data_IF_422931912822
#
_entry.id   IF_422931912822
#
_cell.length_a   1.000
_cell.length_b   1.000
_cell.length_c   1.000
_cell.angle_alpha   90.00
_cell.angle_beta   90.00
_cell.angle_gamma   90.00
#
_symmetry.space_group_name_H-M   'P 1'
#
loop_
_entity.id
_entity.type
_entity.pdbx_description
1 polymer ?
#
# COMPACT_ATOMS: atom_id res chain seq x y z
N UNK A 1 5.67 -17.88 19.59
CA UNK A 1 6.83 -16.54 18.58
C UNK A 1 5.94 -15.72 17.84
N UNK A 2 5.16 -14.35 18.36
CA UNK A 2 4.55 -13.57 17.72
C UNK A 2 5.77 -12.50 16.45
N UNK A 3 5.16 -12.60 15.76
CA UNK A 3 5.69 -12.16 14.28
C UNK A 3 5.07 -10.58 14.26
N UNK A 4 5.74 -9.68 15.00
CA UNK A 4 6.16 -8.54 14.91
C UNK A 4 5.34 -8.07 13.33
N UNK A 5 4.04 -8.21 13.17
CA UNK A 5 4.08 -7.35 11.83
C UNK A 5 4.95 -6.06 11.67
N UNK A 6 5.56 -6.14 10.11
CA UNK A 6 6.67 -5.30 10.08
C UNK A 6 5.49 -4.00 9.90
N UNK A 7 5.94 -2.69 10.84
CA UNK A 7 5.01 -1.74 10.89
C UNK A 7 4.86 -0.93 9.26
N UNK A 8 6.12 -1.36 8.39
CA UNK A 8 6.55 -0.38 7.52
C UNK A 8 5.93 -1.50 5.73
N UNK A 9 5.50 -1.04 5.10
CA UNK A 9 5.07 -1.88 3.83
C UNK A 9 6.10 -1.59 3.02
N UNK A 10 7.15 -1.89 2.04
CA UNK A 10 7.79 -1.48 0.97
C UNK A 10 7.21 -1.49 -0.10
N UNK A 11 7.19 -0.14 -1.00
CA UNK A 11 6.98 0.08 -2.50
C UNK A 11 7.88 -0.14 -3.32
N UNK A 12 7.64 0.01 -4.28
CA UNK A 12 8.43 0.21 -5.79
C UNK A 12 8.00 0.91 -6.32
N UNK A 13 8.01 2.29 -7.09
CA UNK A 13 7.73 3.57 -7.75
C UNK A 13 8.14 3.25 -8.90
N UNK A 14 7.41 3.15 -10.34
CA UNK A 14 8.32 3.06 -11.69
C UNK A 14 7.59 4.40 -12.10
N UNK A 15 8.30 5.43 -12.74
CA UNK A 15 7.48 6.48 -13.63
C UNK A 15 7.95 6.31 -15.10
N UNK A 16 7.63 6.58 -16.14
CA UNK A 16 7.50 6.75 -17.75
C UNK A 16 6.79 7.41 -18.09
N UNK A 17 7.26 8.05 -19.35
CA UNK A 17 6.55 9.17 -20.16
C UNK A 17 6.65 8.39 -21.52
N UNK A 18 5.64 8.10 -21.96
CA UNK A 18 5.27 7.91 -23.59
C UNK A 18 5.53 9.00 -24.57
N UNK A 19 5.80 8.16 -25.45
CA UNK A 19 6.21 9.14 -27.06
C UNK A 19 5.14 10.05 -27.14
N UNK A 20 3.90 10.55 -26.60
CA UNK A 20 3.10 11.72 -26.51
C UNK A 20 3.53 12.84 -25.42
N UNK A 21 4.23 12.21 -24.59
CA UNK A 21 4.58 13.19 -23.26
C UNK A 21 3.98 13.07 -22.36
N UNK A 22 3.09 11.84 -22.29
CA UNK A 22 2.23 11.56 -21.16
C UNK A 22 3.00 10.71 -19.80
N UNK A 23 2.94 11.52 -18.65
CA UNK A 23 3.38 10.74 -17.71
C UNK A 23 2.44 9.88 -17.07
N UNK A 24 2.86 8.76 -16.50
CA UNK A 24 2.24 7.76 -15.44
C UNK A 24 3.42 7.34 -14.51
N UNK A 25 2.30 6.58 -14.04
CA UNK A 25 3.34 6.56 -12.50
C UNK A 25 2.66 5.35 -12.19
N UNK A 26 3.35 3.85 -12.13
CA UNK A 26 2.84 2.64 -11.06
C UNK A 26 3.57 2.33 -9.79
N UNK A 27 2.81 1.82 -9.43
CA UNK A 27 3.16 1.47 -7.57
C UNK A 27 3.35 -0.01 -7.54
N UNK A 28 4.17 -0.52 -7.29
CA UNK A 28 3.93 -2.37 -6.70
C UNK A 28 4.36 -2.53 -5.78
N UNK A 29 3.60 -3.24 -4.58
CA UNK A 29 4.14 -3.91 -3.59
C UNK A 29 5.23 -4.52 -3.30
N UNK A 30 6.12 -4.56 -2.53
CA UNK A 30 7.39 -5.94 -2.72
C UNK A 30 7.43 -6.88 -1.87
N UNK A 31 6.60 -7.41 -0.68
CA UNK A 31 6.33 -7.78 -0.69
C UNK A 31 4.51 -8.70 -1.23
N UNK A 32 4.29 -10.12 -1.38
CA UNK A 32 3.64 -10.81 -2.14
C UNK A 32 2.24 -10.52 -1.46
N UNK A 33 0.93 -10.31 -1.83
CA UNK A 33 0.89 -10.36 -3.18
C UNK A 33 1.40 -9.03 -4.05
N UNK A 34 1.12 -9.19 -5.23
CA UNK A 34 1.87 -8.16 -6.10
C UNK A 34 0.87 -7.41 -6.70
N UNK A 35 0.10 -6.61 -5.43
CA UNK A 35 -0.67 -5.37 -5.80
C UNK A 35 -0.23 -4.51 -6.76
N UNK A 36 -0.80 -3.93 -7.98
CA UNK A 36 -0.49 -2.78 -9.03
C UNK A 36 -1.43 -2.17 -9.05
N UNK A 37 -1.14 -0.84 -8.86
CA UNK A 37 -1.77 0.81 -8.94
C UNK A 37 -1.34 1.71 -9.72
N UNK A 38 -2.32 2.15 -10.62
CA UNK A 38 -1.94 3.03 -11.62
C UNK A 38 -2.87 4.32 -11.32
N UNK A 39 -1.54 5.32 -10.90
CA UNK A 39 -1.99 6.56 -11.17
C UNK A 39 -1.82 7.90 -12.07
N UNK A 40 -2.84 8.70 -11.99
CA UNK A 40 -2.66 9.98 -13.04
C UNK A 40 -1.77 11.18 -12.26
N UNK A 41 -1.03 11.03 -11.27
CA UNK A 41 -0.90 11.89 -10.53
C UNK A 41 -0.01 11.51 -9.46
N UNK A 42 0.89 12.03 -9.41
CA UNK A 42 2.16 11.72 -8.18
C UNK A 42 1.45 12.32 -6.91
N UNK A 43 0.38 12.83 -6.90
CA UNK A 43 -0.65 14.14 -5.52
C UNK A 43 -0.98 12.10 -4.89
N UNK A 44 -2.48 12.21 -5.73
CA UNK A 44 -2.93 11.04 -5.54
C UNK A 44 -2.23 9.34 -4.92
N UNK A 45 -0.96 9.31 -5.84
CA UNK A 45 -0.11 8.38 -5.08
C UNK A 45 0.46 8.53 -3.28
N UNK A 46 0.81 9.91 -3.47
CA UNK A 46 1.22 10.04 -2.14
C UNK A 46 0.23 10.11 -1.39
N UNK A 47 -0.83 10.59 -1.62
CA UNK A 47 -2.44 10.37 -0.76
C UNK A 47 -2.32 9.19 -0.60
N UNK A 48 -2.44 7.87 -1.51
CA UNK A 48 -2.72 6.27 -1.49
C UNK A 48 -1.54 5.59 -0.46
N UNK A 49 -0.43 6.49 -0.36
CA UNK A 49 0.70 5.63 0.34
C UNK A 49 0.29 6.47 2.17
N UNK A 50 -0.16 7.49 2.24
CA UNK A 50 -0.43 8.04 3.94
C UNK A 50 -1.65 7.26 3.99
N UNK A 51 -2.84 7.56 3.27
CA UNK A 51 -4.09 6.66 3.95
C UNK A 51 -3.55 4.59 4.14
N UNK A 52 -2.70 4.04 3.03
CA UNK A 52 -2.37 3.06 3.59
C UNK A 52 -1.61 2.81 4.58
N UNK A 53 -0.99 3.66 5.17
CA UNK A 53 0.03 4.04 6.55
C UNK A 53 -1.10 3.57 7.86
N UNK A 54 -2.41 4.17 7.52
CA UNK A 54 -3.37 4.17 8.37
C UNK A 54 -4.28 3.62 8.53
N UNK A 55 -4.93 2.15 7.38
CA UNK A 55 -5.80 1.65 7.06
C UNK A 55 -4.92 0.57 7.76
N UNK A 56 -4.18 -0.05 8.60
CA UNK A 56 -4.22 -0.96 9.41
C UNK A 56 -4.67 -0.95 10.80
N UNK A 57 -5.50 0.29 11.22
CA UNK A 57 -6.32 0.12 12.21
C UNK A 57 -7.38 -1.17 12.13
N UNK A 58 -6.61 -2.32 12.67
CA UNK A 58 -7.23 -3.91 13.16
C UNK A 58 -8.86 -3.42 12.84
N UNK A 59 -9.38 -3.99 12.28
CA UNK A 59 -11.06 -3.84 12.70
C UNK A 59 -11.65 -3.87 14.25
N UNK A 60 -12.22 -2.71 14.77
CA UNK A 60 -12.55 -3.14 16.07
C UNK A 60 -13.67 -4.06 16.52
N UNK A 61 -13.13 -5.70 16.23
CA UNK A 61 -13.65 -6.94 16.78
C UNK A 61 -12.94 -8.09 16.79
N UNK A 62 -11.39 -7.76 16.95
CA UNK A 62 -10.49 -9.19 17.55
C UNK A 62 -10.78 -9.45 18.47
N UNK A 63 -11.88 -9.02 19.47
CA UNK A 63 -12.07 -9.73 20.56
C UNK A 63 -12.87 -10.95 20.45
N UNK A 64 -12.03 -12.08 20.31
CA UNK A 64 -12.39 -13.41 20.00
C UNK A 64 -12.36 -13.77 21.59
N UNK A 65 -13.71 -13.74 22.07
CA UNK A 65 -14.39 -14.50 23.32
C UNK A 65 -13.25 -15.75 23.36
N UNK A 66 -12.73 -16.20 24.59
CA UNK A 66 -12.37 -17.47 24.51
C UNK A 66 -12.73 -17.89 26.15
N UNK A 67 -13.99 -17.96 26.65
CA UNK A 67 -14.11 -19.02 27.06
C UNK A 67 -13.32 -20.19 27.57
N UNK A 68 -12.89 -20.48 28.95
CA UNK A 68 -13.05 -21.16 29.88
C UNK A 68 -12.14 -20.75 30.90
#
# INVERSE_FOLDING_TARGET
MSTKSNPYRSYLMRLWTDSNGRQYTMLERITYPYDRFYFSSLDDMFLFLIIDRDGERDPPGADTVTKT
#
